data_IF_215402451518
#
_entry.id   IF_215402451518
#
_cell.length_a   1.000
_cell.length_b   1.000
_cell.length_c   1.000
_cell.angle_alpha   90.00
_cell.angle_beta   90.00
_cell.angle_gamma   90.00
#
_symmetry.space_group_name_H-M   'P 1'
#
loop_
_entity.id
_entity.type
_entity.pdbx_description
1 polymer ?
#
# COMPACT_ATOMS: atom_id res chain seq x y z
N UNK A 1 -23.33 14.62 -27.31
CA UNK A 1 -21.51 14.94 -27.43
C UNK A 1 -21.61 16.33 -26.98
N UNK A 2 -22.33 17.29 -27.83
CA UNK A 2 -22.04 19.24 -27.28
C UNK A 2 -22.08 19.72 -25.96
N UNK A 3 -22.62 18.87 -25.06
CA UNK A 3 -23.54 19.22 -23.78
C UNK A 3 -22.49 18.59 -22.85
N UNK A 4 -21.56 17.51 -22.72
CA UNK A 4 -20.64 17.30 -21.74
C UNK A 4 -19.01 18.00 -22.12
N UNK A 5 -19.12 18.35 -23.13
CA UNK A 5 -18.08 19.44 -23.14
C UNK A 5 -17.96 20.59 -22.37
N UNK A 6 -19.12 21.04 -22.39
CA UNK A 6 -19.74 22.45 -21.43
C UNK A 6 -19.34 22.31 -19.93
N UNK A 7 -20.11 20.74 -19.81
CA UNK A 7 -19.52 20.93 -18.41
C UNK A 7 -18.56 20.54 -17.66
N UNK A 8 -17.56 20.11 -18.40
CA UNK A 8 -16.31 19.82 -18.41
C UNK A 8 -15.21 21.16 -17.99
N UNK A 9 -16.35 22.04 -18.53
CA UNK A 9 -15.21 23.19 -19.01
C UNK A 9 -15.67 24.37 -17.78
N UNK A 10 -16.38 23.75 -17.33
CA UNK A 10 -17.57 24.75 -15.93
C UNK A 10 -16.27 25.20 -14.92
N UNK A 11 -16.18 26.38 -14.84
CA UNK A 11 -14.88 27.08 -13.54
C UNK A 11 -15.37 26.44 -12.36
N UNK A 12 -15.81 25.66 -12.09
CA UNK A 12 -15.73 24.58 -10.84
C UNK A 12 -14.72 23.66 -10.64
N UNK A 13 -14.24 23.24 -11.86
CA UNK A 13 -13.01 22.54 -11.82
C UNK A 13 -11.75 23.58 -11.50
N UNK A 14 -11.68 24.70 -12.18
CA UNK A 14 -10.41 25.81 -11.64
C UNK A 14 -9.71 25.62 -10.00
N UNK A 15 -10.88 25.18 -9.01
CA UNK A 15 -10.19 25.27 -7.46
C UNK A 15 -10.40 23.77 -7.00
N UNK A 16 -10.45 22.94 -7.70
CA UNK A 16 -9.82 21.48 -7.36
C UNK A 16 -8.87 21.05 -7.66
N UNK A 17 -7.35 20.91 -7.23
CA UNK A 17 -5.90 20.47 -7.40
C UNK A 17 -6.27 19.27 -8.69
N UNK A 18 -5.94 19.63 -9.95
CA UNK A 18 -5.92 18.17 -10.88
C UNK A 18 -5.43 17.10 -9.71
N UNK A 19 -6.09 15.52 -9.42
CA UNK A 19 -5.38 14.68 -8.89
C UNK A 19 -4.21 14.62 -10.33
N UNK A 20 -3.17 14.34 -9.55
CA UNK A 20 -1.88 13.78 -9.81
C UNK A 20 -2.15 12.88 -11.17
N UNK A 21 -2.07 12.97 -12.24
CA UNK A 21 -2.20 11.94 -13.05
C UNK A 21 -1.29 10.92 -13.15
N UNK A 22 -2.02 9.30 -12.88
CA UNK A 22 -1.81 8.61 -12.81
C UNK A 22 -0.11 8.57 -13.77
N UNK A 23 0.87 7.70 -13.21
CA UNK A 23 1.90 6.82 -14.23
C UNK A 23 1.10 5.73 -15.24
N UNK A 24 1.73 5.57 -16.37
CA UNK A 24 1.25 4.46 -17.03
C UNK A 24 1.42 3.13 -16.02
N UNK A 25 2.44 3.33 -15.31
CA UNK A 25 2.86 2.18 -15.03
C UNK A 25 1.63 1.55 -13.65
N UNK A 26 1.25 2.94 -12.82
CA UNK A 26 0.24 3.11 -11.58
C UNK A 26 -1.15 2.79 -12.65
N UNK A 27 -1.81 3.07 -13.91
CA UNK A 27 -2.48 3.20 -14.72
C UNK A 27 -2.65 1.73 -15.35
N UNK A 28 -2.00 0.93 -15.45
CA UNK A 28 -1.70 -0.41 -15.59
C UNK A 28 -2.71 -1.10 -14.64
N UNK A 29 -1.81 -0.90 -13.64
CA UNK A 29 -2.55 -2.09 -12.07
C UNK A 29 -4.39 -1.60 -12.20
N UNK A 30 -4.44 0.23 -11.95
CA UNK A 30 -5.78 0.49 -12.21
C UNK A 30 -7.27 -0.37 -13.10
N UNK A 31 -6.45 -0.52 -14.28
CA UNK A 31 -7.00 -1.23 -15.53
C UNK A 31 -6.95 -2.41 -14.89
N UNK A 32 -5.93 -3.52 -14.51
CA UNK A 32 -6.24 -4.49 -14.12
C UNK A 32 -6.71 -5.44 -13.09
N UNK A 33 -7.19 -4.06 -12.37
CA UNK A 33 -8.13 -4.63 -11.16
C UNK A 33 -9.74 -4.19 -11.77
N UNK A 34 -9.73 -3.74 -12.59
CA UNK A 34 -10.84 -3.66 -13.41
C UNK A 34 -11.65 -5.31 -14.03
N UNK A 35 -10.30 -6.51 -13.65
CA UNK A 35 -10.70 -7.65 -14.48
C UNK A 35 -10.65 -8.16 -15.71
N UNK A 36 -9.88 -7.49 -16.78
CA UNK A 36 -9.80 -7.30 -17.93
C UNK A 36 -9.18 -8.88 -18.62
N UNK A 37 -9.96 -9.42 -19.53
CA UNK A 37 -9.25 -11.22 -19.56
C UNK A 37 -8.05 -11.54 -19.81
N UNK A 38 -7.72 -12.68 -19.36
CA UNK A 38 -6.04 -12.55 -19.21
C UNK A 38 -5.19 -12.26 -20.21
N UNK A 39 -5.17 -12.49 -21.77
CA UNK A 39 -4.72 -11.52 -22.63
C UNK A 39 -4.08 -9.81 -22.29
N UNK A 40 -5.27 -9.33 -22.02
CA UNK A 40 -4.66 -8.20 -21.69
C UNK A 40 -4.30 -7.55 -20.51
N UNK A 41 -4.46 -8.55 -19.33
CA UNK A 41 -4.03 -8.75 -17.69
C UNK A 41 -2.37 -9.22 -18.24
N UNK A 42 -1.99 -10.11 -19.32
CA UNK A 42 -0.37 -10.18 -19.62
C UNK A 42 -0.21 -9.06 -19.91
N UNK A 43 -0.78 -8.19 -20.97
CA UNK A 43 -0.05 -7.40 -21.62
C UNK A 43 0.20 -5.71 -20.82
N UNK A 44 -0.56 -5.62 -19.46
CA UNK A 44 -1.21 -4.98 -18.40
C UNK A 44 0.45 -5.01 -17.47
N UNK A 45 1.03 -6.38 -17.41
CA UNK A 45 1.70 -6.81 -16.76
C UNK A 45 3.20 -6.60 -17.68
N UNK A 46 3.22 -7.07 -18.79
CA UNK A 46 4.50 -6.97 -19.13
C UNK A 46 4.78 -5.28 -19.64
N UNK A 47 3.61 -4.59 -19.73
CA UNK A 47 4.35 -2.90 -20.11
C UNK A 47 4.23 -2.01 -18.98
N UNK A 48 3.77 -2.96 -17.69
CA UNK A 48 4.62 -2.21 -16.56
C UNK A 48 5.66 -2.69 -15.89
N UNK A 49 6.59 -3.65 -16.15
CA UNK A 49 7.72 -4.82 -15.78
C UNK A 49 7.27 -5.42 -14.63
N UNK A 50 5.89 -5.54 -14.92
CA UNK A 50 5.84 -6.84 -13.67
C UNK A 50 5.54 -8.33 -14.48
N UNK A 51 5.93 -9.49 -13.57
CA UNK A 51 5.18 -10.61 -14.25
C UNK A 51 3.84 -10.93 -13.17
N UNK A 52 2.89 -11.97 -14.10
CA UNK A 52 1.30 -12.13 -13.29
C UNK A 52 1.04 -11.88 -12.01
N UNK A 53 2.27 -12.35 -11.17
CA UNK A 53 2.37 -12.56 -10.00
C UNK A 53 2.28 -11.00 -9.50
N UNK A 54 3.59 -10.33 -9.63
CA UNK A 54 3.48 -8.93 -9.13
C UNK A 54 2.54 -7.97 -9.59
N UNK A 55 1.69 -8.08 -10.88
CA UNK A 55 0.50 -7.82 -11.29
C UNK A 55 -0.47 -8.30 -10.23
N UNK A 56 -0.68 -8.93 -9.72
CA UNK A 56 -1.73 -9.79 -9.07
C UNK A 56 -1.31 -8.70 -7.57
N UNK A 57 0.02 -9.06 -6.82
CA UNK A 57 0.27 -8.16 -5.85
C UNK A 57 0.29 -6.46 -5.58
N UNK A 58 0.12 -5.83 -6.96
CA UNK A 58 -0.26 -4.64 -7.55
C UNK A 58 -1.36 -4.27 -7.23
N UNK A 59 -2.37 -4.92 -7.69
CA UNK A 59 -4.04 -4.54 -8.02
C UNK A 59 -4.57 -5.05 -6.64
N UNK A 60 -3.41 -6.03 -5.67
CA UNK A 60 -4.08 -5.66 -4.01
C UNK A 60 -4.07 -4.74 -3.30
N UNK A 61 -2.39 -4.43 -3.48
CA UNK A 61 -2.12 -3.04 -2.88
C UNK A 61 -2.77 -2.01 -3.28
N UNK A 62 -3.54 -1.34 -4.86
CA UNK A 62 -4.17 -0.44 -4.94
C UNK A 62 -6.08 -0.39 -4.50
N UNK A 63 -6.49 -1.71 -4.91
CA UNK A 63 -7.34 -2.25 -3.87
C UNK A 63 -7.60 -1.30 -2.78
N UNK A 64 -6.56 -2.34 -1.73
CA UNK A 64 -6.46 -1.52 -0.13
C UNK A 64 -6.35 0.25 -0.05
N UNK A 65 -5.60 1.00 -1.08
CA UNK A 65 -5.93 1.85 -0.94
C UNK A 65 -4.82 2.72 -2.26
N UNK A 66 -5.00 2.14 -3.19
CA UNK A 66 -4.27 3.13 -4.68
C UNK A 66 -3.05 3.43 -4.58
N UNK A 67 -3.05 4.35 -5.15
CA UNK A 67 -1.10 5.20 -5.41
C UNK A 67 -0.75 5.03 -3.81
N UNK A 68 -1.05 5.29 -2.61
CA UNK A 68 -0.22 4.90 -1.17
C UNK A 68 -0.32 3.35 -1.14
N UNK A 69 -0.86 2.40 -1.27
CA UNK A 69 -0.49 1.53 -1.45
C UNK A 69 0.45 0.33 -2.39
N UNK A 70 -0.15 1.06 -3.56
CA UNK A 70 1.00 0.90 -4.95
C UNK A 70 2.46 0.50 -4.35
N UNK A 71 2.24 2.89 -3.47
CA UNK A 71 3.85 2.95 -3.47
C UNK A 71 4.40 1.96 -2.16
N UNK A 72 3.66 1.51 -1.09
CA UNK A 72 4.35 1.18 -0.07
C UNK A 72 4.33 -0.48 -0.71
N UNK A 73 4.19 -1.41 -1.60
CA UNK A 73 4.19 -2.47 -2.19
C UNK A 73 5.50 -1.93 -2.84
N UNK A 74 5.83 -1.30 -3.93
CA UNK A 74 7.06 -1.29 -4.30
C UNK A 74 8.26 -0.42 -4.27
N UNK A 75 7.95 0.49 -3.30
CA UNK A 75 8.99 1.53 -2.69
C UNK A 75 9.66 1.15 -0.88
N UNK A 76 10.76 0.96 -1.24
CA UNK A 76 12.16 1.05 0.13
C UNK A 76 12.54 2.12 -0.08
N UNK A 77 12.19 3.06 1.28
CA UNK A 77 13.01 4.14 1.76
C UNK A 77 13.30 4.35 2.85
N UNK A 78 14.47 4.93 2.95
CA UNK A 78 14.82 5.37 4.76
C UNK A 78 14.29 6.61 4.89
N UNK A 79 13.93 6.70 6.29
CA UNK A 79 12.73 7.72 6.85
C UNK A 79 13.18 8.70 7.21
N UNK A 80 13.24 10.41 6.74
CA UNK A 80 13.91 11.14 7.89
C UNK A 80 13.72 11.03 9.22
N UNK A 81 14.88 11.44 10.35
CA UNK A 81 14.74 11.07 11.60
C UNK A 81 13.69 11.99 12.37
N UNK A 82 12.44 12.66 11.87
CA UNK A 82 11.64 13.06 12.22
C UNK A 82 10.06 11.67 12.08
N UNK A 83 10.06 11.64 10.84
CA UNK A 83 9.30 10.37 10.66
C UNK A 83 9.32 9.36 11.36
N UNK A 84 10.85 8.96 11.22
CA UNK A 84 11.03 7.55 11.98
C UNK A 84 10.87 7.82 13.29
N UNK A 85 10.63 9.01 14.10
CA UNK A 85 10.75 9.30 15.77
C UNK A 85 9.19 9.01 15.99
N UNK A 86 8.47 9.70 15.08
CA UNK A 86 7.06 9.66 14.97
C UNK A 86 6.57 8.18 14.71
N UNK A 87 7.11 7.49 13.89
CA UNK A 87 7.15 6.33 13.52
C UNK A 87 7.11 5.13 15.06
N UNK A 88 8.49 5.16 15.37
CA UNK A 88 8.93 4.26 16.67
C UNK A 88 8.10 4.74 18.09
N UNK A 89 7.63 5.83 18.41
CA UNK A 89 6.67 6.45 19.43
C UNK A 89 5.18 5.70 18.77
N UNK A 90 4.69 6.04 18.05
CA UNK A 90 3.87 5.20 18.03
C UNK A 90 3.68 3.75 18.17
N UNK A 91 4.67 3.50 17.45
CA UNK A 91 4.87 1.89 17.91
C UNK A 91 5.46 1.37 19.18
N UNK A 92 5.90 2.29 19.68
CA UNK A 92 6.37 1.71 21.27
C UNK A 92 4.92 2.08 22.26
N UNK A 93 3.96 3.18 21.85
CA UNK A 93 2.71 3.42 22.49
C UNK A 93 1.61 2.29 21.78
N UNK A 94 1.60 1.49 20.83
CA UNK A 94 0.63 0.60 20.50
C UNK A 94 0.25 -0.68 21.20
N UNK A 95 0.93 -0.64 22.34
CA UNK A 95 0.65 -1.86 23.60
C UNK A 95 0.59 -1.69 24.68
N UNK A 96 -0.59 -1.81 25.44
CA UNK A 96 -0.57 -1.44 26.88
C UNK A 96 -0.03 -2.09 27.28
N UNK A 97 1.08 -1.75 29.26
CA UNK A 97 1.84 -2.74 29.58
C UNK A 97 1.47 -4.13 29.93
N UNK A 98 0.34 -4.51 29.92
CA UNK A 98 0.17 -6.03 30.05
C UNK A 98 0.11 -6.60 28.68
N UNK A 99 0.11 -6.16 27.61
CA UNK A 99 -0.08 -7.09 26.21
C UNK A 99 1.41 -7.30 25.99
N UNK A 100 1.38 -8.63 25.39
CA UNK A 100 2.59 -9.38 24.62
C UNK A 100 2.84 -8.74 23.39
N UNK A 101 3.61 -7.69 23.36
CA UNK A 101 4.05 -7.37 22.25
C UNK A 101 5.51 -7.71 21.74
N UNK A 102 5.06 -8.27 20.36
CA UNK A 102 6.21 -8.94 19.31
C UNK A 102 7.54 -8.33 19.16
N UNK A 103 8.73 -9.20 19.17
CA UNK A 103 9.80 -8.67 18.74
C UNK A 103 9.71 -8.13 17.13
N UNK A 104 10.33 -7.15 16.99
CA UNK A 104 9.77 -6.54 15.45
C UNK A 104 11.43 -6.10 15.11
N UNK A 105 11.98 -6.80 14.14
CA UNK A 105 13.22 -6.31 13.01
C UNK A 105 13.00 -4.83 12.11
N UNK A 106 13.49 -4.06 12.45
CA UNK A 106 13.16 -2.35 11.87
C UNK A 106 14.87 -2.65 10.53
N UNK A 107 14.24 -2.44 9.32
CA UNK A 107 15.10 -2.06 8.13
C UNK A 107 14.34 -0.94 7.46
N UNK A 108 14.82 0.52 7.12
CA UNK A 108 14.29 1.18 6.62
C UNK A 108 12.69 1.26 7.20
N UNK A 109 11.76 1.58 6.21
CA UNK A 109 10.36 1.83 6.34
C UNK A 109 9.56 0.36 6.66
N UNK A 110 10.43 -0.92 7.42
CA UNK A 110 9.59 -2.05 7.55
C UNK A 110 9.81 -2.44 8.50
N UNK A 111 8.95 -2.89 9.03
CA UNK A 111 9.38 -3.61 10.58
C UNK A 111 8.77 -5.15 10.70
N UNK A 112 9.83 -6.21 10.70
CA UNK A 112 9.03 -7.30 10.89
C UNK A 112 9.37 -8.46 11.92
N UNK A 113 7.93 -8.82 12.13
CA UNK A 113 7.50 -9.64 13.37
C UNK A 113 9.07 -11.10 13.41
N UNK A 114 10.03 -10.54 14.40
CA UNK A 114 11.01 -11.54 14.30
C UNK A 114 10.45 -13.05 14.14
N UNK A 115 10.86 -14.50 13.42
CA UNK A 115 10.63 -15.45 13.49
C UNK A 115 9.40 -15.58 13.01
N UNK A 116 8.78 -14.53 12.68
CA UNK A 116 7.05 -14.70 11.63
C UNK A 116 7.15 -14.23 10.59
N UNK A 117 5.91 -14.25 9.43
CA UNK A 117 5.66 -13.96 8.55
C UNK A 117 4.82 -12.85 8.61
N UNK A 118 4.77 -12.06 9.30
CA UNK A 118 4.14 -10.58 9.62
C UNK A 118 5.19 -9.04 9.50
N UNK A 119 4.66 -8.26 8.59
CA UNK A 119 5.46 -6.96 8.22
C UNK A 119 4.63 -5.91 8.39
N UNK A 120 4.93 -4.99 9.16
CA UNK A 120 4.39 -3.37 8.94
C UNK A 120 5.48 -3.05 7.97
N UNK A 121 4.86 -1.94 6.91
CA UNK A 121 5.33 -0.75 6.37
C UNK A 121 4.68 0.62 6.68
N UNK A 122 5.66 1.14 7.05
CA UNK A 122 5.55 2.90 6.71
C UNK A 122 5.06 3.21 5.51
N UNK A 123 4.23 3.75 5.01
CA UNK A 123 4.09 4.61 3.96
C UNK A 123 4.67 6.04 4.06
N UNK A 124 4.65 6.77 3.05
CA UNK A 124 4.89 8.25 3.13
C UNK A 124 3.89 8.96 3.67
N UNK A 125 2.45 8.61 3.35
CA UNK A 125 1.37 8.96 3.94
C UNK A 125 1.23 8.68 5.46
N UNK A 126 3.10 8.13 6.07
CA UNK A 126 2.98 8.40 7.72
C UNK A 126 1.98 7.13 8.27
N UNK A 127 1.13 6.61 7.28
CA UNK A 127 0.13 5.42 8.04
C UNK A 127 0.77 3.95 8.03
N UNK A 128 0.38 2.84 8.71
CA UNK A 128 1.01 1.56 8.97
C UNK A 128 0.38 0.62 7.75
N UNK A 129 1.16 0.16 7.29
CA UNK A 129 0.22 -1.10 6.03
C UNK A 129 0.76 -2.32 6.47
N UNK A 130 0.02 -3.40 6.85
CA UNK A 130 0.60 -4.47 7.16
C UNK A 130 0.65 -5.59 6.21
N UNK A 131 1.56 -6.09 6.11
CA UNK A 131 2.01 -7.69 5.23
C UNK A 131 2.27 -9.20 5.58
N UNK A 132 2.08 -9.76 5.04
CA UNK A 132 1.93 -11.44 5.48
C UNK A 132 2.95 -11.76 4.17
N UNK A 133 3.68 -12.78 4.62
CA UNK A 133 4.38 -13.68 3.15
C UNK A 133 3.84 -15.20 3.26
N UNK A 134 3.18 -14.62 2.06
CA UNK A 134 2.25 -15.39 1.07
C UNK A 134 3.56 -16.44 0.03
N UNK A 135 3.64 -17.58 0.24
CA UNK A 135 4.77 -18.37 -0.73
C UNK A 135 6.34 -17.94 -0.57
N UNK A 136 6.51 -17.18 -0.08
CA UNK A 136 7.99 -16.65 0.10
C UNK A 136 7.83 -15.12 -0.71
N UNK A 137 6.70 -15.02 -0.63
CA UNK A 137 6.49 -13.27 -0.93
C UNK A 137 6.05 -12.40 -0.22
N UNK A 138 6.47 -11.02 0.04
CA UNK A 138 5.67 -10.20 0.95
C UNK A 138 4.17 -10.05 -0.12
N UNK A 139 2.73 -9.90 0.42
CA UNK A 139 1.43 -9.99 0.38
C UNK A 139 1.27 -8.53 0.91
N UNK A 140 0.49 -7.65 0.60
CA UNK A 140 -0.47 -6.35 0.98
C UNK A 140 -1.49 -7.50 1.95
N UNK A 141 -1.56 -7.17 3.23
CA UNK A 141 -2.76 -8.77 4.12
C UNK A 141 -3.70 -7.07 4.37
N UNK A 142 -3.91 -5.73 4.38
CA UNK A 142 -5.19 -5.27 4.78
C UNK A 142 -4.83 -3.69 4.84
N UNK A 143 -5.91 -2.86 5.04
CA UNK A 143 -5.88 -1.23 4.25
C UNK A 143 -4.85 -0.73 5.43
N UNK A 144 -4.58 0.33 5.24
CA UNK A 144 -3.93 1.12 6.27
C UNK A 144 -4.56 1.72 7.69
N UNK A 145 -3.51 1.55 8.42
CA UNK A 145 -4.15 2.14 9.91
C UNK A 145 -2.90 2.82 10.36
N UNK A 146 -3.26 3.88 11.52
CA UNK A 146 -2.36 4.42 12.41
C UNK A 146 -2.22 3.42 13.72
N UNK A 147 -3.05 2.44 13.68
CA UNK A 147 -2.60 1.63 15.04
C UNK A 147 -1.45 0.29 14.42
N UNK A 148 -0.32 0.32 14.80
CA UNK A 148 0.13 -0.85 14.12
C UNK A 148 0.04 -2.05 15.14
N UNK A 149 -0.66 -2.19 16.23
CA UNK A 149 -1.03 -3.04 17.38
C UNK A 149 -2.08 -3.98 16.49
N UNK A 150 -3.10 -3.25 16.71
CA UNK A 150 -4.39 -3.80 15.84
C UNK A 150 -3.90 -4.41 14.47
N UNK A 151 -3.09 -3.99 13.28
CA UNK A 151 -2.35 -4.25 12.33
C UNK A 151 -1.75 -5.77 12.41
N UNK A 152 -0.92 -5.45 12.78
CA UNK A 152 -0.60 -7.32 13.53
C UNK A 152 -1.46 -8.42 13.92
N UNK A 153 -2.64 -7.65 15.30
CA UNK A 153 -3.60 -8.43 15.46
C UNK A 153 -4.17 -9.36 14.32
N UNK A 154 -4.36 -8.36 13.78
CA UNK A 154 -5.42 -8.68 12.79
C UNK A 154 -4.89 -9.89 11.94
N UNK A 155 -3.58 -9.72 11.41
CA UNK A 155 -2.62 -10.62 11.13
C UNK A 155 -2.74 -12.24 11.65
N UNK A 156 -2.32 -11.79 12.72
CA UNK A 156 -2.92 -13.49 13.58
C UNK A 156 -4.00 -14.02 13.58
N UNK A 157 -4.93 -13.43 13.40
CA UNK A 157 -6.37 -13.64 13.35
C UNK A 157 -6.99 -14.50 12.31
N UNK A 158 -6.40 -14.17 11.49
CA UNK A 158 -6.34 -14.51 10.08
C UNK A 158 -5.68 -15.82 9.27
N UNK A 159 -5.36 -16.41 10.33
CA UNK A 159 -4.29 -17.75 10.44
C UNK A 159 -5.33 -18.75 10.12
#
# INVERSE_FOLDING_TARGET
>A
ARLLLADALADRHADTSPVPALTPAQDAVRLAGAGPGAAVAERLAAGSGRDGRGLALAVRAWELGGTAGLAVLEEEWTPDPAALARATGRLAAAWEEDEPRPRLRADRNRWTVAGGDAQLRYGRDGRWWPYRKEHGRWAPAGPATDDPAGALAGLSAAD
#
